data_IF_464671241108
#
_entry.id   IF_464671241108
#
_cell.length_a   1.000
_cell.length_b   1.000
_cell.length_c   1.000
_cell.angle_alpha   90.00
_cell.angle_beta   90.00
_cell.angle_gamma   90.00
#
_symmetry.space_group_name_H-M   'P 1'
#
loop_
_entity.id
_entity.type
_entity.pdbx_description
1 polymer ?
#
# COMPACT_ATOMS: atom_id res chain seq x y z
N UNK A 1 -13.66 56.83 58.06
CA UNK A 1 -13.82 56.29 59.00
C UNK A 1 -14.24 54.89 58.33
N UNK A 2 -13.09 53.72 58.30
CA UNK A 2 -14.14 52.50 58.41
C UNK A 2 -14.46 52.13 56.98
N UNK A 3 -13.35 51.50 56.42
CA UNK A 3 -13.17 49.48 56.15
C UNK A 3 -14.31 48.54 55.92
N UNK A 4 -14.73 47.68 54.70
CA UNK A 4 -14.01 46.64 55.39
C UNK A 4 -13.91 45.68 53.70
N UNK A 5 -12.88 44.88 52.89
CA UNK A 5 -12.81 44.30 51.68
C UNK A 5 -13.72 42.42 52.03
N UNK A 6 -14.30 42.31 50.77
CA UNK A 6 -14.19 41.05 50.30
C UNK A 6 -13.99 40.81 48.83
N UNK A 7 -12.76 39.93 49.30
CA UNK A 7 -12.84 38.80 48.69
C UNK A 7 -13.75 37.68 48.57
N UNK A 8 -13.66 36.80 47.16
CA UNK A 8 -14.28 35.97 46.78
C UNK A 8 -14.61 35.69 45.28
N UNK A 9 -13.70 34.78 44.28
CA UNK A 9 -13.53 33.46 44.44
C UNK A 9 -12.78 32.80 42.98
N UNK A 10 -11.45 32.64 42.44
CA UNK A 10 -11.27 32.40 41.15
C UNK A 10 -11.52 31.24 41.44
N UNK A 11 -12.43 30.70 40.13
CA UNK A 11 -12.61 29.20 39.99
C UNK A 11 -11.71 28.95 39.15
N UNK A 12 -10.78 28.30 39.46
CA UNK A 12 -9.52 27.45 38.53
C UNK A 12 -10.56 26.20 37.38
N UNK A 13 -10.52 26.47 36.59
CA UNK A 13 -11.42 25.50 35.43
C UNK A 13 -10.19 24.51 34.96
N UNK A 14 -9.92 23.55 35.66
CA UNK A 14 -9.39 21.94 34.73
C UNK A 14 -9.37 22.10 33.77
N UNK A 15 -8.94 21.99 32.48
CA UNK A 15 -9.37 21.90 31.25
C UNK A 15 -8.60 20.46 31.27
N UNK A 16 -9.39 19.09 31.60
CA UNK A 16 -9.06 17.66 31.00
C UNK A 16 -8.42 18.15 29.91
N UNK A 17 -7.27 18.12 29.31
CA UNK A 17 -6.63 17.81 27.91
C UNK A 17 -6.42 16.55 27.71
N UNK A 18 -7.18 15.91 27.18
CA UNK A 18 -7.45 14.67 26.97
C UNK A 18 -6.80 14.21 25.47
N UNK A 19 -5.84 13.62 25.92
CA UNK A 19 -4.73 13.01 25.37
C UNK A 19 -5.78 12.10 23.68
N UNK A 20 -5.59 12.82 22.93
CA UNK A 20 -5.84 12.24 21.56
C UNK A 20 -4.62 11.93 21.33
N UNK A 21 -4.51 10.54 21.77
CA UNK A 21 -3.73 9.37 21.17
C UNK A 21 -4.37 9.12 19.92
N UNK A 22 -4.19 9.58 18.59
CA UNK A 22 -4.41 9.82 17.11
C UNK A 22 -3.49 8.63 16.98
N UNK A 23 -4.13 7.38 17.00
CA UNK A 23 -3.63 6.19 16.28
C UNK A 23 -3.55 6.75 14.56
N UNK A 24 -2.33 6.98 14.78
CA UNK A 24 -1.41 6.46 13.28
C UNK A 24 -1.60 5.84 12.62
N UNK A 25 -3.16 6.09 11.84
CA UNK A 25 -3.38 4.80 11.07
C UNK A 25 -1.99 4.53 10.12
N UNK A 26 -1.73 3.40 10.79
CA UNK A 26 -0.79 2.97 10.03
C UNK A 26 -0.76 2.64 8.49
N UNK A 27 0.03 2.85 7.76
CA UNK A 27 0.08 3.14 6.38
C UNK A 27 0.19 1.96 5.69
N UNK A 28 -0.26 1.82 4.36
CA UNK A 28 -0.45 0.74 3.84
C UNK A 28 1.16 0.22 4.49
N UNK A 29 1.59 -0.97 4.16
CA UNK A 29 3.57 -1.59 4.30
C UNK A 29 4.10 -0.99 2.92
N UNK A 30 5.11 -0.62 3.46
CA UNK A 30 6.04 -0.10 2.04
C UNK A 30 6.30 -1.36 1.53
N UNK A 31 6.39 -1.09 0.23
CA UNK A 31 6.26 -2.69 -0.75
C UNK A 31 7.76 -2.74 -0.50
N UNK A 32 8.07 -4.26 -0.40
CA UNK A 32 9.29 -5.03 -1.20
C UNK A 32 10.42 -4.13 -2.09
N UNK A 33 9.84 -4.05 -3.12
CA UNK A 33 10.13 -3.31 -4.07
C UNK A 33 8.90 -2.25 -4.55
N UNK A 34 9.66 -1.03 -5.39
CA UNK A 34 9.13 -0.02 -5.82
C UNK A 34 10.26 0.87 -6.94
N UNK A 35 9.67 0.28 -7.85
CA UNK A 35 10.55 1.54 -9.22
C UNK A 35 9.27 1.78 -10.35
N UNK A 36 10.58 2.28 -11.47
CA UNK A 36 9.97 2.39 -12.87
C UNK A 36 10.64 1.39 -13.53
N UNK A 37 10.18 0.73 -14.50
CA UNK A 37 10.78 -0.16 -15.52
C UNK A 37 9.71 0.55 -16.66
N UNK A 38 10.86 0.74 -17.65
CA UNK A 38 10.06 0.57 -18.91
C UNK A 38 9.28 1.74 -19.30
N UNK A 39 9.06 2.97 -17.83
CA UNK A 39 7.56 3.63 -18.35
C UNK A 39 6.58 3.64 -17.16
N UNK A 40 6.94 2.07 -17.08
CA UNK A 40 5.81 1.61 -15.76
C UNK A 40 6.06 1.62 -14.86
N UNK A 41 4.95 2.53 -13.54
CA UNK A 41 5.46 2.07 -12.31
C UNK A 41 5.06 0.35 -11.61
N UNK A 42 6.09 0.07 -11.37
CA UNK A 42 5.73 -1.21 -10.47
C UNK A 42 6.37 -1.11 -8.97
N UNK A 43 5.35 -2.01 -8.14
CA UNK A 43 5.40 -2.05 -7.00
C UNK A 43 5.21 -3.96 -6.33
N UNK A 44 5.64 -4.22 -4.86
CA UNK A 44 5.51 -5.52 -4.89
C UNK A 44 5.60 -5.47 -3.07
N UNK A 45 4.95 -7.09 -2.79
CA UNK A 45 4.69 -7.22 -1.55
C UNK A 45 4.82 -8.69 -1.26
N UNK A 46 5.24 -8.76 -0.45
CA UNK A 46 5.55 -10.50 0.52
C UNK A 46 6.16 -11.08 -0.62
N UNK A 47 5.26 -12.75 -0.24
CA UNK A 47 6.21 -13.77 -0.97
C UNK A 47 4.70 -15.22 -1.13
N UNK A 48 5.24 -16.01 -2.07
CA UNK A 48 4.53 -17.62 -2.00
C UNK A 48 2.89 -16.78 -2.05
N UNK A 49 1.92 -17.58 -2.01
CA UNK A 49 0.58 -17.24 -1.89
C UNK A 49 0.25 -15.45 -1.06
N UNK A 50 0.92 -15.28 -1.04
CA UNK A 50 1.00 -14.05 -0.54
C UNK A 50 1.62 -12.61 -1.13
N UNK A 51 1.97 -12.82 -2.26
CA UNK A 51 2.74 -12.15 -2.92
C UNK A 51 2.01 -11.21 -3.79
N UNK A 52 1.74 -10.09 -3.73
CA UNK A 52 1.23 -9.00 -4.34
C UNK A 52 2.16 -8.31 -5.43
N UNK A 53 1.80 -7.98 -6.39
CA UNK A 53 2.32 -7.31 -7.54
C UNK A 53 1.90 -6.18 -8.22
N UNK A 54 1.86 -5.32 -8.54
CA UNK A 54 0.89 -4.16 -9.72
C UNK A 54 1.75 -3.38 -10.12
N UNK A 55 1.46 -2.90 -11.61
CA UNK A 55 1.95 -2.43 -12.39
C UNK A 55 0.84 -0.86 -12.84
N UNK A 56 1.11 0.12 -12.87
CA UNK A 56 0.65 1.31 -12.83
C UNK A 56 -0.43 1.54 -11.37
N UNK A 57 -0.22 0.74 -10.28
CA UNK A 57 -0.96 0.99 -9.64
C UNK A 57 -2.53 -0.45 -9.66
N UNK A 58 -2.49 -1.51 -10.97
CA UNK A 58 -3.19 -2.31 -11.00
C UNK A 58 -2.80 -3.80 -10.47
N UNK A 59 -3.41 -4.50 -10.38
CA UNK A 59 -2.73 -5.63 -9.65
C UNK A 59 -2.48 -6.52 -11.26
N UNK A 60 -1.38 -7.06 -10.51
CA UNK A 60 -0.45 -7.87 -11.58
C UNK A 60 -0.57 -9.40 -10.99
N UNK A 61 -2.08 -10.47 -11.42
CA UNK A 61 -2.02 -11.67 -10.97
C UNK A 61 -0.96 -12.89 -11.82
N UNK A 62 0.00 -13.27 -10.53
CA UNK A 62 1.24 -13.95 -10.26
C UNK A 62 0.73 -15.45 -9.86
N UNK A 63 1.07 -16.35 -10.23
CA UNK A 63 1.18 -18.17 -9.61
C UNK A 63 2.53 -18.17 -9.10
N UNK A 64 2.87 -18.14 -7.36
CA UNK A 64 3.73 -19.15 -7.04
C UNK A 64 4.17 -20.22 -7.88
N UNK A 65 5.52 -20.71 -7.82
CA UNK A 65 6.45 -22.29 -8.08
C UNK A 65 6.60 -22.50 -6.66
N UNK A 66 6.90 -23.90 -7.00
CA UNK A 66 7.30 -24.55 -5.49
C UNK A 66 8.82 -24.86 -5.82
N UNK A 67 9.39 -24.18 -6.78
CA UNK A 67 11.09 -23.37 -6.10
C UNK A 67 10.65 -21.74 -5.81
N UNK A 68 10.02 -21.11 -5.39
CA UNK A 68 10.08 -20.10 -5.09
C UNK A 68 9.74 -18.79 -6.08
N UNK A 69 9.72 -19.68 -7.99
CA UNK A 69 9.56 -18.29 -8.62
C UNK A 69 8.00 -18.39 -8.93
N UNK A 70 7.53 -17.29 -10.17
CA UNK A 70 6.07 -16.92 -10.15
C UNK A 70 6.11 -16.79 -11.90
N UNK A 71 4.46 -16.71 -11.82
CA UNK A 71 3.83 -17.34 -13.47
C UNK A 71 3.14 -16.14 -13.47
N UNK A 72 2.65 -15.67 -15.04
CA UNK A 72 1.04 -14.83 -15.09
C UNK A 72 1.18 -14.99 -16.18
N UNK A 73 -0.26 -15.28 -16.03
CA UNK A 73 -0.78 -14.99 -17.72
C UNK A 73 -0.24 -14.08 -18.24
N UNK A 74 -0.12 -12.65 -18.25
CA UNK A 74 0.41 -11.60 -19.06
C UNK A 74 1.55 -12.12 -20.16
N UNK A 75 2.39 -12.61 -19.53
CA UNK A 75 3.82 -13.27 -19.99
C UNK A 75 3.11 -15.06 -20.74
N UNK A 76 2.07 -15.28 -20.66
CA UNK A 76 2.12 -16.27 -21.10
C UNK A 76 2.32 -18.13 -20.46
N UNK A 77 2.72 -17.67 -19.40
CA UNK A 77 2.90 -18.39 -17.94
C UNK A 77 4.45 -18.83 -17.92
N UNK A 78 5.55 -18.19 -18.64
CA UNK A 78 6.90 -18.84 -18.32
C UNK A 78 7.09 -18.32 -17.16
N UNK A 79 8.32 -19.16 -16.25
CA UNK A 79 8.68 -18.80 -15.05
C UNK A 79 9.68 -17.77 -14.80
N UNK A 80 9.65 -17.07 -14.16
CA UNK A 80 10.42 -16.27 -13.69
C UNK A 80 10.81 -16.41 -11.96
N UNK A 81 12.24 -16.46 -11.65
CA UNK A 81 13.00 -16.47 -10.27
C UNK A 81 12.33 -15.78 -9.48
N UNK A 82 11.80 -14.81 -9.44
CA UNK A 82 11.47 -14.04 -8.24
C UNK A 82 10.05 -12.82 -8.52
N UNK A 83 9.42 -12.34 -7.81
CA UNK A 83 8.27 -11.30 -7.83
C UNK A 83 8.68 -10.36 -8.71
N UNK A 84 9.90 -9.70 -8.34
CA UNK A 84 10.17 -8.16 -9.19
C UNK A 84 10.45 -8.83 -10.78
N UNK A 85 10.95 -10.18 -11.20
CA UNK A 85 11.57 -10.49 -12.59
C UNK A 85 9.75 -11.26 -13.58
N UNK A 86 8.97 -11.43 -12.41
CA UNK A 86 7.89 -11.74 -13.37
C UNK A 86 7.18 -10.50 -13.67
N UNK A 87 6.73 -9.76 -12.59
CA UNK A 87 6.67 -8.36 -13.11
C UNK A 87 7.36 -7.34 -14.07
N UNK A 88 8.53 -7.74 -14.11
CA UNK A 88 9.25 -6.88 -15.29
C UNK A 88 8.86 -7.68 -16.49
N UNK A 89 8.97 -8.93 -16.78
CA UNK A 89 8.54 -9.74 -17.96
C UNK A 89 7.03 -9.22 -17.77
N UNK A 90 6.10 -9.20 -17.13
CA UNK A 90 4.47 -8.89 -17.79
C UNK A 90 5.13 -7.53 -18.12
N UNK A 91 5.43 -6.44 -17.62
CA UNK A 91 5.88 -5.28 -18.49
C UNK A 91 6.10 -5.05 -19.74
N UNK A 92 7.13 -6.25 -19.72
CA UNK A 92 7.75 -6.60 -21.29
C UNK A 92 6.69 -6.91 -22.12
N UNK A 93 5.55 -8.17 -21.62
CA UNK A 93 4.91 -8.75 -22.48
C UNK A 93 3.61 -7.49 -23.45
N UNK A 94 3.51 -6.66 -21.82
CA UNK A 94 2.40 -5.86 -22.46
C UNK A 94 3.03 -4.70 -23.58
N UNK A 95 4.02 -3.98 -22.98
CA UNK A 95 4.54 -3.03 -24.07
C UNK A 95 4.33 -1.82 -23.73
N UNK A 96 3.20 -1.24 -24.57
CA UNK A 96 2.44 0.52 -23.79
C UNK A 96 1.13 0.07 -23.63
N UNK A 97 0.70 -1.01 -23.41
CA UNK A 97 -0.39 -1.83 -22.95
C UNK A 97 -0.67 -1.22 -21.28
N UNK A 98 -1.98 -1.07 -21.09
CA UNK A 98 -2.24 -1.11 -19.50
C UNK A 98 -2.66 -2.50 -18.99
N UNK A 99 -2.76 -2.85 -17.69
CA UNK A 99 -3.55 -3.96 -17.45
C UNK A 99 -5.33 -3.76 -17.44
N UNK A 100 -6.08 -4.99 -17.27
CA UNK A 100 -7.46 -4.73 -16.99
C UNK A 100 -8.05 -4.25 -15.69
N UNK A 101 -8.75 -3.28 -15.23
CA UNK A 101 -9.13 -3.51 -13.83
C UNK A 101 -9.77 -4.16 -12.71
N UNK A 102 -9.55 -5.57 -13.43
CA UNK A 102 -10.32 -6.40 -12.86
C UNK A 102 -10.02 -7.59 -12.57
N UNK A 103 -8.91 -7.48 -11.39
CA UNK A 103 -7.96 -8.12 -11.34
C UNK A 103 -8.94 -8.71 -9.78
N UNK A 104 -9.95 -9.52 -9.61
CA UNK A 104 -10.34 -9.62 -8.66
C UNK A 104 -9.63 -9.17 -6.81
N UNK A 105 -10.51 -8.08 -6.30
CA UNK A 105 -9.54 -8.05 -4.59
C UNK A 105 -9.15 -9.17 -4.24
N UNK A 106 -7.86 -9.01 -3.43
CA UNK A 106 -7.40 -10.37 -2.69
C UNK A 106 -7.08 -9.72 -0.99
N UNK A 107 -7.67 -10.60 0.00
CA UNK A 107 -7.90 -9.54 1.08
C UNK A 107 -6.33 -9.23 2.13
N UNK A 108 -5.15 -9.97 1.39
CA UNK A 108 -4.03 -9.62 1.66
C UNK A 108 -3.07 -8.51 0.87
N UNK A 109 -3.59 -8.56 0.01
CA UNK A 109 -2.96 -7.69 -0.80
C UNK A 109 -2.98 -6.27 -0.56
N UNK A 110 -2.43 -5.23 -0.29
CA UNK A 110 -2.81 -3.37 -0.40
C UNK A 110 -3.07 -2.87 -1.42
N UNK A 111 -4.51 -2.52 -0.62
CA UNK A 111 -5.07 -1.43 -1.88
C UNK A 111 -4.83 -0.30 -2.26
N UNK A 112 -3.71 -0.46 -3.14
CA UNK A 112 -3.35 0.79 -3.83
C UNK A 112 -4.36 1.36 -4.71
N UNK A 113 -4.97 2.62 -4.34
CA UNK A 113 -5.98 3.69 -5.09
C UNK A 113 -5.10 3.93 -6.45
N UNK A 114 -5.34 3.13 -7.79
CA UNK A 114 -4.70 3.88 -8.68
C UNK A 114 -4.78 5.13 -8.37
N UNK A 115 -3.45 5.96 -8.68
CA UNK A 115 -3.69 7.35 -8.59
C UNK A 115 -4.32 7.90 -10.19
N UNK A 116 -5.21 8.51 -10.05
CA UNK A 116 -6.16 8.97 -10.96
C UNK A 116 -4.94 9.98 -12.18
N UNK A 117 -5.56 10.03 -13.49
CA UNK A 117 -5.18 10.53 -14.16
C UNK A 117 -5.72 11.90 -14.52
#
# INVERSE_FOLDING_TARGET
MNAKPWRRAVTLLVVAAGSLSGAAAAGPPEPDFAETYRGHRITGWGSGERACAYIDGRRLVVFPQPDGGYTSAVQGFQPAPDLLAITRASVTALGDLGLATTAEPSAHCPQTVAARP
#
